data_IF_892480727714
#
_entry.id   IF_892480727714
#
_cell.length_a   1.000
_cell.length_b   1.000
_cell.length_c   1.000
_cell.angle_alpha   90.00
_cell.angle_beta   90.00
_cell.angle_gamma   90.00
#
_symmetry.space_group_name_H-M   'P 1'
#
loop_
_entity.id
_entity.type
_entity.pdbx_description
1 polymer ?
#
# COMPACT_ATOMS: atom_id res chain seq x y z
N UNK A 1 -8.81 -45.03 12.09
CA UNK A 1 -8.14 -44.07 11.82
C UNK A 1 -8.84 -43.24 10.27
N UNK A 2 -8.93 -44.08 9.73
CA UNK A 2 -9.66 -44.13 8.07
C UNK A 2 -10.77 -43.33 7.34
N UNK A 3 -11.91 -43.06 8.57
CA UNK A 3 -13.41 -42.66 8.38
C UNK A 3 -13.47 -41.75 8.67
N UNK A 4 -12.92 -40.51 9.43
CA UNK A 4 -12.89 -39.15 8.94
C UNK A 4 -12.89 -38.46 8.03
N UNK A 5 -12.10 -38.69 6.88
CA UNK A 5 -11.22 -38.39 5.56
C UNK A 5 -11.67 -38.83 4.71
N UNK A 6 -12.62 -39.99 4.55
CA UNK A 6 -14.06 -40.69 3.48
C UNK A 6 -15.38 -39.65 3.53
N UNK A 7 -15.54 -39.09 4.98
CA UNK A 7 -16.85 -38.34 5.22
C UNK A 7 -16.31 -36.79 4.32
N UNK A 8 -15.71 -36.20 5.42
CA UNK A 8 -15.29 -34.97 4.45
C UNK A 8 -15.25 -34.78 2.95
N UNK A 9 -14.40 -36.00 2.47
CA UNK A 9 -14.52 -36.32 0.73
C UNK A 9 -15.82 -36.26 0.34
N UNK A 10 -16.50 -37.30 1.02
CA UNK A 10 -17.48 -37.85 0.66
C UNK A 10 -18.37 -36.54 0.35
N UNK A 11 -19.06 -35.26 1.46
CA UNK A 11 -19.37 -34.76 1.71
C UNK A 11 -19.35 -32.98 0.61
N UNK A 12 -18.11 -32.87 0.77
CA UNK A 12 -17.71 -32.01 -0.46
C UNK A 12 -17.59 -32.44 -1.45
N UNK A 13 -17.52 -33.71 -2.13
CA UNK A 13 -17.99 -33.92 -3.35
C UNK A 13 -19.22 -33.76 -4.14
N UNK A 14 -20.32 -34.21 -2.80
CA UNK A 14 -21.49 -34.37 -3.09
C UNK A 14 -22.09 -33.15 -2.91
N UNK A 15 -21.55 -31.70 -2.39
CA UNK A 15 -21.81 -30.44 -2.17
C UNK A 15 -21.61 -29.56 -3.79
N UNK A 16 -20.49 -30.04 -3.77
CA UNK A 16 -19.79 -28.94 -5.18
C UNK A 16 -19.73 -29.60 -6.17
N UNK A 17 -20.44 -30.92 -6.52
CA UNK A 17 -21.71 -31.63 -7.70
C UNK A 17 -22.95 -31.32 -7.76
N UNK A 18 -23.80 -31.18 -5.93
CA UNK A 18 -24.60 -30.77 -6.36
C UNK A 18 -25.13 -28.85 -7.10
N UNK A 19 -24.28 -28.41 -6.27
CA UNK A 19 -24.19 -26.83 -6.74
C UNK A 19 -23.70 -26.62 -8.13
N UNK A 20 -22.86 -27.61 -8.87
CA UNK A 20 -22.24 -27.70 -10.49
C UNK A 20 -23.96 -28.09 -10.82
N UNK A 21 -24.13 -28.99 -10.89
CA UNK A 21 -25.33 -29.29 -11.64
C UNK A 21 -26.83 -28.54 -11.32
N UNK A 22 -26.78 -27.54 -9.62
CA UNK A 22 -28.11 -26.70 -10.01
C UNK A 22 -27.71 -24.92 -10.55
N UNK A 23 -25.94 -24.96 -10.76
CA UNK A 23 -25.88 -23.71 -11.85
C UNK A 23 -26.31 -24.25 -12.98
N UNK A 24 -25.90 -25.34 -13.38
CA UNK A 24 -25.83 -25.79 -15.10
C UNK A 24 -27.15 -25.63 -15.35
N UNK A 25 -28.08 -26.21 -14.55
CA UNK A 25 -30.06 -26.21 -15.18
C UNK A 25 -30.14 -24.97 -14.95
N UNK A 26 -29.78 -23.96 -13.84
CA UNK A 26 -30.57 -22.75 -14.33
C UNK A 26 -30.17 -21.73 -15.05
N UNK A 27 -28.42 -22.06 -15.14
CA UNK A 27 -28.14 -21.29 -16.59
C UNK A 27 -28.64 -21.71 -18.05
N UNK A 28 -29.18 -23.07 -17.81
CA UNK A 28 -29.51 -23.93 -19.21
C UNK A 28 -31.24 -22.91 -19.05
N UNK A 29 -31.92 -22.85 -17.98
CA UNK A 29 -32.96 -22.52 -18.61
C UNK A 29 -32.88 -20.66 -18.26
N UNK A 30 -32.08 -20.36 -18.10
CA UNK A 30 -32.31 -18.87 -17.76
C UNK A 30 -30.79 -18.17 -18.85
N UNK A 31 -31.20 -17.83 -19.99
CA UNK A 31 -29.91 -17.03 -21.09
C UNK A 31 -29.22 -15.62 -19.80
N UNK A 32 -30.48 -15.04 -19.11
CA UNK A 32 -29.91 -14.12 -18.29
C UNK A 32 -29.10 -14.35 -17.20
N UNK A 33 -29.55 -15.45 -16.29
CA UNK A 33 -28.45 -16.32 -15.93
C UNK A 33 -26.67 -16.72 -16.17
N UNK A 34 -27.17 -17.25 -17.43
CA UNK A 34 -25.83 -17.04 -17.88
C UNK A 34 -24.54 -16.19 -18.54
N UNK A 35 -25.87 -15.48 -18.91
CA UNK A 35 -24.74 -13.99 -19.33
C UNK A 35 -24.03 -13.70 -17.88
N UNK A 36 -24.98 -13.31 -16.72
CA UNK A 36 -24.32 -12.68 -15.65
C UNK A 36 -23.67 -13.72 -14.92
N UNK A 37 -23.20 -14.75 -15.02
CA UNK A 37 -22.44 -15.65 -14.64
C UNK A 37 -21.00 -15.52 -15.43
N UNK A 38 -21.41 -15.44 -16.66
CA UNK A 38 -20.14 -15.37 -17.24
C UNK A 38 -19.48 -14.43 -17.61
N UNK A 39 -20.40 -13.55 -17.50
CA UNK A 39 -19.78 -11.92 -17.49
C UNK A 39 -19.57 -10.98 -16.33
N UNK A 40 -19.93 -11.64 -15.24
CA UNK A 40 -19.78 -10.69 -13.92
C UNK A 40 -19.34 -12.16 -13.30
N UNK A 41 -18.59 -13.13 -13.55
CA UNK A 41 -17.82 -14.12 -13.05
C UNK A 41 -17.18 -13.61 -11.48
N UNK A 42 -15.98 -12.83 -11.88
CA UNK A 42 -15.45 -11.81 -10.91
C UNK A 42 -16.34 -11.56 -9.38
N UNK A 43 -17.48 -10.93 -10.36
CA UNK A 43 -18.29 -11.14 -8.40
C UNK A 43 -18.95 -12.01 -7.49
N UNK A 44 -19.41 -12.95 -8.59
CA UNK A 44 -19.32 -14.68 -8.22
C UNK A 44 -18.22 -15.41 -7.53
N UNK A 45 -17.15 -15.17 -8.05
CA UNK A 45 -15.91 -15.97 -7.30
C UNK A 45 -15.60 -15.07 -5.93
N UNK A 46 -15.55 -13.86 -5.85
CA UNK A 46 -15.79 -12.63 -4.43
C UNK A 46 -16.79 -13.64 -3.65
N UNK A 47 -17.81 -13.83 -3.73
CA UNK A 47 -18.92 -14.42 -3.34
C UNK A 47 -18.41 -15.70 -2.72
N UNK A 48 -18.03 -16.38 -3.54
CA UNK A 48 -17.57 -17.51 -2.81
C UNK A 48 -16.23 -17.51 -2.19
N UNK A 49 -15.23 -16.52 -2.22
CA UNK A 49 -14.79 -16.29 -1.44
C UNK A 49 -14.42 -15.79 0.09
N UNK A 50 -15.80 -15.19 -0.35
CA UNK A 50 -16.25 -14.53 1.29
C UNK A 50 -17.56 -15.87 2.01
N UNK A 51 -17.62 -16.66 1.42
CA UNK A 51 -18.27 -17.83 1.65
C UNK A 51 -17.13 -18.81 2.67
N UNK A 52 -16.30 -19.16 1.81
CA UNK A 52 -15.09 -19.96 2.49
C UNK A 52 -14.37 -19.14 3.77
N UNK A 53 -14.13 -17.97 3.86
CA UNK A 53 -13.75 -16.92 4.95
C UNK A 53 -14.76 -17.29 5.80
N UNK A 54 -15.72 -17.52 5.69
CA UNK A 54 -16.96 -17.47 6.49
C UNK A 54 -16.80 -18.68 7.50
N UNK A 55 -16.75 -19.59 6.39
CA UNK A 55 -16.44 -21.09 7.00
C UNK A 55 -15.29 -21.85 7.84
N UNK A 56 -14.76 -20.93 7.53
CA UNK A 56 -13.16 -20.72 8.15
C UNK A 56 -13.43 -20.54 9.34
N UNK A 57 -13.70 -19.27 9.24
CA UNK A 57 -13.97 -18.39 10.82
C UNK A 57 -15.27 -19.11 11.81
N UNK A 58 -16.15 -20.01 11.24
CA UNK A 58 -17.15 -20.69 11.67
C UNK A 58 -16.45 -22.01 12.53
N UNK A 59 -15.31 -22.53 11.48
CA UNK A 59 -15.00 -24.13 11.73
C UNK A 59 -13.84 -23.56 13.63
N UNK A 60 -12.79 -22.60 12.87
CA UNK A 60 -12.19 -21.79 14.33
C UNK A 60 -12.97 -21.37 15.47
N UNK A 61 -14.29 -21.20 15.64
CA UNK A 61 -14.98 -20.67 16.62
C UNK A 61 -15.26 -22.40 16.67
N UNK A 62 -15.83 -23.18 16.55
CA UNK A 62 -16.53 -23.89 16.29
C UNK A 62 -14.94 -24.99 17.61
N UNK A 63 -14.03 -24.85 17.13
CA UNK A 63 -12.33 -25.70 17.82
C UNK A 63 -12.68 -24.82 19.07
N UNK A 64 -12.33 -23.48 18.78
CA UNK A 64 -12.69 -22.73 20.02
C UNK A 64 -12.97 -22.97 21.63
N UNK A 65 -14.36 -23.18 20.88
CA UNK A 65 -15.71 -23.47 21.68
C UNK A 65 -15.37 -24.48 22.77
N UNK A 66 -14.80 -25.91 21.44
CA UNK A 66 -15.03 -27.31 22.27
C UNK A 66 -13.41 -27.28 23.11
N UNK A 67 -12.53 -26.58 22.79
CA UNK A 67 -11.26 -26.05 23.75
C UNK A 67 -11.89 -25.48 25.19
N UNK A 68 -12.61 -25.27 25.41
CA UNK A 68 -13.33 -24.17 26.45
C UNK A 68 -14.48 -24.57 27.24
N UNK A 69 -14.80 -26.03 27.22
CA UNK A 69 -16.33 -26.90 27.60
C UNK A 69 -15.55 -27.69 28.40
N UNK A 70 -14.15 -28.09 28.32
CA UNK A 70 -13.82 -28.66 29.73
C UNK A 70 -13.59 -30.19 30.00
N UNK A 71 -13.24 -31.29 28.66
CA UNK A 71 -12.89 -32.17 29.08
C UNK A 71 -11.44 -32.50 29.24
N UNK A 72 -10.83 -32.44 30.47
CA UNK A 72 -9.72 -32.44 30.84
C UNK A 72 -8.97 -33.69 31.22
N UNK A 73 -9.29 -34.74 31.13
CA UNK A 73 -8.90 -36.14 31.52
C UNK A 73 -8.64 -37.09 30.60
N UNK A 74 -8.63 -36.91 29.05
CA UNK A 74 -8.58 -37.97 28.05
C UNK A 74 -7.78 -37.60 27.24
N UNK A 75 -6.88 -36.77 27.11
CA UNK A 75 -5.95 -35.82 25.83
C UNK A 75 -4.50 -35.88 26.57
N UNK A 76 -3.52 -36.42 27.09
CA UNK A 76 -2.52 -35.85 27.94
C UNK A 76 -1.81 -36.80 26.50
N UNK A 77 -1.78 -37.69 25.82
CA UNK A 77 -1.41 -38.48 25.12
C UNK A 77 -1.37 -37.95 23.49
N UNK A 78 -2.33 -36.90 23.39
CA UNK A 78 -1.91 -36.72 22.31
C UNK A 78 -1.08 -35.10 22.01
N UNK A 79 -0.28 -34.98 22.93
CA UNK A 79 0.30 -33.24 22.76
C UNK A 79 1.36 -33.58 22.62
N UNK A 80 2.12 -34.79 21.43
CA UNK A 80 3.18 -34.89 20.39
C UNK A 80 2.96 -34.33 19.18
N UNK A 81 2.15 -33.83 18.76
CA UNK A 81 1.91 -33.04 17.34
C UNK A 81 1.40 -31.69 17.46
N UNK A 82 2.33 -31.20 18.31
CA UNK A 82 2.80 -29.43 18.01
C UNK A 82 3.43 -29.33 17.09
N UNK A 83 2.76 -28.85 15.74
CA UNK A 83 3.16 -27.98 14.55
C UNK A 83 2.49 -27.62 13.77
N UNK A 84 1.35 -28.37 13.54
CA UNK A 84 -0.06 -28.06 12.43
C UNK A 84 -1.55 -27.85 12.50
N UNK A 85 -1.80 -26.21 13.44
CA UNK A 85 -2.99 -26.00 13.63
C UNK A 85 -3.99 -26.20 12.55
N UNK A 86 -3.95 -27.07 11.89
CA UNK A 86 -4.73 -27.38 10.60
C UNK A 86 -6.28 -27.52 10.99
N UNK A 87 -6.75 -26.78 10.78
CA UNK A 87 -8.43 -27.32 10.71
C UNK A 87 -8.89 -28.23 10.23
N UNK A 88 -9.52 -29.45 11.59
CA UNK A 88 -10.17 -30.52 11.37
C UNK A 88 -10.96 -30.91 10.01
N UNK A 89 -11.67 -29.80 9.78
CA UNK A 89 -13.11 -29.53 8.89
C UNK A 89 -12.61 -29.24 7.32
N UNK A 90 -11.07 -28.84 6.98
CA UNK A 90 -10.88 -28.12 6.12
C UNK A 90 -9.16 -28.79 5.51
N UNK A 91 -9.02 -29.99 6.04
CA UNK A 91 -8.14 -31.26 5.96
C UNK A 91 -7.87 -31.28 4.95
N UNK A 92 -6.75 -30.50 4.13
CA UNK A 92 -6.09 -30.71 2.95
C UNK A 92 -5.29 -32.35 3.22
N UNK A 93 -6.71 -33.10 2.37
CA UNK A 93 -5.55 -34.18 2.43
C UNK A 93 -4.81 -34.23 1.48
N UNK A 94 -3.42 -34.86 1.17
CA UNK A 94 -2.50 -35.00 0.29
C UNK A 94 -3.08 -35.31 -0.91
N UNK A 95 -4.04 -35.30 -1.38
CA UNK A 95 -5.00 -35.74 -2.77
C UNK A 95 -6.25 -35.02 -3.30
N UNK A 96 -6.96 -34.03 -1.44
CA UNK A 96 -8.00 -33.48 -1.62
C UNK A 96 -8.19 -31.93 -1.27
N UNK A 97 -8.08 -30.76 -2.01
CA UNK A 97 -8.37 -29.57 -1.71
C UNK A 97 -9.97 -29.05 -1.74
N UNK A 98 -10.34 -28.78 -0.47
CA UNK A 98 -11.95 -28.68 -0.69
C UNK A 98 -12.07 -27.17 -1.22
N UNK A 99 -11.78 -26.36 -1.05
CA UNK A 99 -11.79 -25.30 -1.48
C UNK A 99 -11.61 -25.15 -2.83
N UNK A 100 -10.43 -25.50 -3.49
CA UNK A 100 -10.14 -25.68 -4.99
C UNK A 100 -11.43 -26.72 -5.73
N UNK A 101 -11.83 -27.81 -4.98
CA UNK A 101 -13.14 -28.18 -5.14
C UNK A 101 -14.45 -27.29 -5.43
N UNK A 102 -14.51 -26.69 -4.43
CA UNK A 102 -15.87 -25.81 -4.56
C UNK A 102 -15.69 -24.47 -5.54
N UNK A 103 -14.57 -24.12 -5.85
CA UNK A 103 -14.07 -22.63 -6.86
C UNK A 103 -14.17 -23.92 -8.61
N UNK A 104 -13.79 -24.99 -8.63
CA UNK A 104 -13.72 -26.02 -9.46
C UNK A 104 -15.47 -26.00 -9.90
N UNK A 105 -16.30 -26.15 -9.26
CA UNK A 105 -17.92 -26.21 -9.70
C UNK A 105 -18.26 -25.16 -10.38
N UNK A 106 -17.52 -24.12 -10.49
CA UNK A 106 -17.76 -22.89 -11.43
C UNK A 106 -16.60 -22.81 -12.59
N UNK A 107 -15.84 -23.68 -12.58
CA UNK A 107 -14.75 -23.85 -13.95
C UNK A 107 -15.44 -23.32 -15.31
N UNK A 108 -16.44 -23.80 -15.47
CA UNK A 108 -17.37 -23.65 -17.15
C UNK A 108 -17.56 -21.55 -17.17
N UNK A 109 -18.08 -21.16 -16.23
CA UNK A 109 -18.28 -19.77 -16.23
C UNK A 109 -16.83 -18.92 -16.09
N UNK A 110 -15.94 -19.00 -15.41
CA UNK A 110 -14.42 -18.80 -15.60
C UNK A 110 -14.02 -18.66 -16.83
N UNK A 111 -13.92 -20.24 -17.76
CA UNK A 111 -13.24 -20.18 -18.86
C UNK A 111 -14.16 -19.60 -19.80
N UNK A 112 -15.25 -19.14 -19.84
CA UNK A 112 -16.52 -18.41 -20.80
C UNK A 112 -15.93 -16.61 -20.05
N UNK A 113 -15.78 -16.67 -19.58
CA UNK A 113 -15.57 -14.83 -18.73
C UNK A 113 -14.08 -14.86 -19.25
N UNK A 114 -12.90 -15.74 -19.01
CA UNK A 114 -11.67 -15.63 -19.99
C UNK A 114 -11.46 -15.81 -21.64
N UNK A 115 -12.60 -16.17 -22.09
CA UNK A 115 -12.65 -15.92 -23.64
C UNK A 115 -13.34 -14.80 -23.65
N UNK A 116 -14.08 -14.58 -23.07
CA UNK A 116 -14.51 -12.90 -23.42
C UNK A 116 -13.37 -11.56 -23.05
N UNK A 117 -12.56 -12.03 -21.86
CA UNK A 117 -11.82 -10.89 -21.45
C UNK A 117 -10.63 -10.74 -22.46
N UNK A 118 -10.24 -11.98 -23.30
CA UNK A 118 -9.26 -11.94 -24.00
C UNK A 118 -9.96 -11.28 -25.59
N UNK A 119 -11.40 -11.33 -25.52
CA UNK A 119 -11.99 -11.21 -26.54
C UNK A 119 -12.39 -9.21 -26.41
N UNK A 120 -12.44 -8.68 -24.96
CA UNK A 120 -12.43 -7.67 -24.76
C UNK A 120 -10.80 -6.86 -24.95
N UNK A 121 -10.18 -7.37 -24.46
CA UNK A 121 -8.51 -6.97 -24.75
C UNK A 121 -7.70 -6.75 -26.37
N UNK A 122 -8.88 -7.53 -27.32
CA UNK A 122 -8.06 -7.69 -28.49
C UNK A 122 -8.72 -7.22 -29.36
N UNK A 123 -10.43 -6.64 -28.98
CA UNK A 123 -10.96 -5.68 -30.04
C UNK A 123 -10.51 -4.45 -29.88
N UNK A 124 -9.99 -3.57 -28.94
CA UNK A 124 -9.44 -2.22 -29.31
C UNK A 124 -7.60 -2.85 -30.08
N UNK A 125 -7.14 -3.23 -29.92
CA UNK A 125 -6.08 -3.56 -30.68
C UNK A 125 -6.21 -3.92 -32.63
N UNK A 126 -7.79 -4.53 -32.57
CA UNK A 126 -7.75 -5.24 -34.07
C UNK A 126 -8.48 -3.92 -34.10
N UNK A 127 -9.29 -2.95 -33.83
CA UNK A 127 -9.95 -1.44 -34.04
C UNK A 127 -8.32 -0.53 -34.50
N UNK A 128 -7.25 -0.42 -33.76
CA UNK A 128 -6.66 0.68 -34.17
C UNK A 128 -5.53 0.10 -35.11
N UNK A 129 -5.43 -1.13 -35.25
CA UNK A 129 -4.78 -2.27 -36.51
C UNK A 129 -5.53 -2.37 -37.43
N UNK A 130 -6.17 -1.63 -38.45
CA UNK A 130 -7.37 -2.39 -39.31
C UNK A 130 -6.10 -3.10 -40.51
N UNK A 131 -7.33 -3.95 -41.09
CA UNK A 131 -6.58 -4.93 -42.57
C UNK A 131 -6.33 -3.78 -43.45
N UNK A 132 -4.63 -4.03 -43.69
CA UNK A 132 -4.17 -2.78 -44.75
C UNK A 132 -3.48 -1.58 -44.15
N UNK A 133 -3.74 -1.29 -42.76
CA UNK A 133 -3.56 0.02 -42.68
C UNK A 133 -2.43 0.31 -42.19
N UNK A 134 -1.80 1.66 -42.58
CA UNK A 134 -0.17 1.53 -42.52
C UNK A 134 0.49 2.95 -41.08
N UNK A 135 -0.23 3.14 -40.70
CA UNK A 135 -0.49 3.97 -39.49
C UNK A 135 -0.48 2.93 -38.04
N UNK A 136 0.62 3.99 -37.51
CA UNK A 136 0.69 3.05 -35.84
C UNK A 136 -0.63 4.00 -35.01
N UNK A 137 -1.00 3.49 -33.98
CA UNK A 137 -2.22 3.82 -33.66
C UNK A 137 -1.66 5.46 -32.54
N UNK A 138 -2.82 5.84 -32.56
CA UNK A 138 -2.23 7.71 -31.79
C UNK A 138 -2.31 7.38 -30.27
N UNK A 139 -2.10 8.39 -29.75
CA UNK A 139 -1.90 8.47 -28.51
C UNK A 139 -3.16 8.18 -27.38
N UNK A 140 -3.80 8.94 -28.07
CA UNK A 140 -5.50 8.49 -27.44
C UNK A 140 -6.16 7.28 -27.55
N UNK A 141 -5.78 6.51 -28.85
CA UNK A 141 -6.28 5.10 -28.92
C UNK A 141 -5.04 3.52 -27.84
N UNK A 142 -3.70 4.42 -27.98
CA UNK A 142 -3.30 3.83 -27.00
C UNK A 142 -3.75 4.01 -25.38
N UNK A 143 -3.93 4.76 -25.01
CA UNK A 143 -4.69 5.09 -23.52
C UNK A 143 -6.27 4.59 -23.70
N UNK A 144 -6.74 4.07 -24.64
CA UNK A 144 -8.10 3.44 -24.57
C UNK A 144 -7.51 1.86 -24.31
N UNK A 145 -6.66 1.79 -25.13
CA UNK A 145 -6.04 0.28 -24.96
C UNK A 145 -5.63 -0.56 -23.63
N UNK A 146 -4.88 0.55 -22.47
CA UNK A 146 -4.34 0.83 -21.90
C UNK A 146 -5.28 1.02 -20.66
N UNK A 147 -6.48 1.28 -20.59
CA UNK A 147 -7.62 1.47 -19.55
C UNK A 147 -8.09 0.17 -19.98
N UNK A 148 -8.50 -0.39 -20.71
CA UNK A 148 -9.06 -1.65 -21.13
C UNK A 148 -7.80 -3.36 -20.06
N UNK A 149 -7.12 -2.47 -20.43
CA UNK A 149 -6.15 -3.98 -19.74
C UNK A 149 -5.96 -3.76 -18.15
N UNK A 150 -6.02 -1.73 -17.59
CA UNK A 150 -6.16 -1.95 -16.30
C UNK A 150 -7.39 -2.11 -16.08
N UNK A 151 -8.70 -2.19 -15.93
CA UNK A 151 -9.58 -2.10 -15.59
C UNK A 151 -10.09 -3.77 -15.56
N UNK A 152 -9.21 -4.78 -16.81
CA UNK A 152 -9.56 -6.04 -17.13
C UNK A 152 -8.50 -6.38 -15.46
N UNK A 153 -7.01 -6.31 -15.54
CA UNK A 153 -6.65 -6.72 -14.36
C UNK A 153 -7.10 -6.35 -12.78
N UNK A 154 -7.58 -5.18 -12.40
CA UNK A 154 -8.54 -4.67 -11.54
C UNK A 154 -9.59 -5.65 -11.23
N UNK A 155 -10.49 -5.98 -12.33
CA UNK A 155 -11.73 -6.83 -12.04
C UNK A 155 -11.12 -8.21 -11.77
N UNK A 156 -9.77 -8.59 -12.12
CA UNK A 156 -9.83 -9.66 -11.56
C UNK A 156 -8.93 -10.34 -10.44
N UNK A 157 -8.81 -8.47 -9.49
CA UNK A 157 -7.90 -8.48 -8.10
C UNK A 157 -8.81 -9.57 -7.21
N UNK A 158 -9.84 -9.73 -7.40
CA UNK A 158 -10.99 -10.50 -6.32
C UNK A 158 -9.72 -12.07 -5.90
N UNK A 159 -9.03 -12.39 -6.80
CA UNK A 159 -8.30 -13.80 -6.42
C UNK A 159 -7.10 -13.76 -6.81
N UNK A 160 -6.27 -14.50 -7.04
CA UNK A 160 -4.78 -14.57 -7.10
C UNK A 160 -5.05 -15.58 -8.44
N UNK A 161 -6.11 -16.78 -8.73
CA UNK A 161 -5.96 -17.55 -9.59
C UNK A 161 -6.30 -16.45 -10.92
N UNK A 162 -7.26 -16.53 -10.88
CA UNK A 162 -7.54 -15.36 -12.05
C UNK A 162 -7.23 -14.25 -11.94
N UNK A 163 -6.38 -13.66 -11.32
CA UNK A 163 -5.52 -12.61 -11.67
C UNK A 163 -4.37 -12.98 -12.85
N UNK A 164 -3.65 -13.99 -12.68
CA UNK A 164 -2.46 -14.88 -12.90
C UNK A 164 -3.34 -15.10 -14.40
N UNK A 165 -4.56 -15.80 -14.59
CA UNK A 165 -5.23 -16.04 -15.99
C UNK A 165 -5.61 -14.74 -16.67
N UNK A 166 -6.00 -13.70 -16.17
CA UNK A 166 -6.02 -12.76 -17.09
C UNK A 166 -5.07 -11.87 -17.01
N UNK A 167 -3.72 -11.86 -16.61
CA UNK A 167 -2.40 -11.65 -16.56
C UNK A 167 -1.58 -12.52 -17.85
N UNK A 168 -2.40 -13.57 -18.39
CA UNK A 168 -1.74 -14.36 -19.46
C UNK A 168 -2.17 -14.28 -20.35
N UNK A 169 -4.13 -13.60 -20.77
CA UNK A 169 -4.56 -12.67 -21.52
C UNK A 169 -4.19 -11.30 -22.01
N UNK A 170 -3.51 -10.66 -20.67
CA UNK A 170 -3.31 -9.24 -20.93
C UNK A 170 -1.80 -9.57 -21.90
N UNK A 171 -0.73 -10.32 -21.03
CA UNK A 171 0.33 -10.87 -22.24
C UNK A 171 0.15 -11.39 -23.80
N UNK A 172 -0.30 -12.18 -24.01
CA UNK A 172 -0.98 -12.43 -25.27
C UNK A 172 -1.31 -11.50 -25.89
N UNK A 173 -2.22 -10.06 -25.50
CA UNK A 173 -2.71 -8.79 -26.01
C UNK A 173 -2.03 -7.66 -26.00
N UNK A 174 -0.60 -7.60 -25.31
CA UNK A 174 0.62 -7.25 -25.63
C UNK A 174 1.46 -7.92 -27.03
N UNK A 175 1.71 -9.35 -26.70
CA UNK A 175 2.41 -9.95 -28.23
C UNK A 175 1.38 -9.66 -29.52
N UNK A 176 0.17 -9.43 -29.34
CA UNK A 176 -0.74 -9.12 -30.55
C UNK A 176 -0.39 -7.94 -31.05
N UNK A 177 0.20 -6.84 -30.35
CA UNK A 177 0.26 -5.51 -30.14
C UNK A 177 1.84 -5.85 -31.02
N UNK A 178 2.65 -6.13 -30.56
CA UNK A 178 3.91 -6.09 -30.94
C UNK A 178 4.01 -6.66 -32.25
N UNK A 179 3.39 -7.89 -32.74
CA UNK A 179 2.95 -8.87 -34.01
C UNK A 179 2.58 -8.09 -35.17
N UNK A 180 1.33 -7.10 -34.81
CA UNK A 180 1.04 -6.01 -35.54
C UNK A 180 1.35 -4.67 -36.02
N UNK A 181 2.25 -4.24 -34.80
CA UNK A 181 3.73 -3.36 -34.99
C UNK A 181 4.67 -3.27 -36.02
N UNK A 182 5.37 -5.00 -35.51
CA UNK A 182 6.35 -5.44 -36.71
C UNK A 182 5.70 -5.64 -38.44
N UNK A 183 4.35 -6.08 -38.65
CA UNK A 183 3.62 -6.21 -39.61
C UNK A 183 4.23 -4.14 -40.41
N UNK A 184 4.06 -3.74 -39.66
CA UNK A 184 4.33 -1.96 -40.10
C UNK A 184 5.39 -1.77 -40.50
N UNK A 185 6.88 -2.27 -39.78
CA UNK A 185 7.96 -2.23 -40.34
C UNK A 185 8.46 -1.54 -41.54
N UNK A 186 9.06 -0.80 -42.01
CA UNK A 186 9.70 -0.98 -43.32
C UNK A 186 11.66 -1.63 -43.09
N UNK A 187 11.92 -2.50 -44.12
CA UNK A 187 13.59 -2.61 -43.42
C UNK A 187 14.27 -2.80 -44.60
N UNK A 188 13.99 -2.24 -45.55
CA UNK A 188 14.71 -2.14 -46.99
C UNK A 188 15.41 -0.93 -47.21
N UNK A 189 15.50 -0.28 -47.90
CA UNK A 189 16.42 1.16 -48.40
C UNK A 189 16.03 1.97 -48.08
N UNK A 190 14.37 1.96 -48.30
CA UNK A 190 13.83 2.99 -47.70
C UNK A 190 13.23 3.16 -46.32
N UNK A 191 13.88 1.96 -45.24
CA UNK A 191 14.14 2.25 -44.03
C UNK A 191 15.44 2.64 -43.17
N UNK A 192 16.74 2.62 -44.39
CA UNK A 192 18.13 2.47 -43.56
C UNK A 192 19.18 3.62 -44.55
N UNK A 193 18.32 4.21 -45.46
CA UNK A 193 19.24 5.47 -46.04
C UNK A 193 19.63 6.75 -44.93
N UNK A 194 20.69 7.61 -45.13
CA UNK A 194 21.20 8.62 -44.09
C UNK A 194 21.74 9.25 -45.26
N UNK A 195 21.66 9.34 -46.53
CA UNK A 195 22.24 10.52 -47.16
C UNK A 195 21.54 11.61 -47.43
N UNK A 196 19.84 11.45 -47.63
CA UNK A 196 18.49 12.07 -47.86
C UNK A 196 17.79 12.45 -46.71
N UNK A 197 16.65 13.37 -47.04
CA UNK A 197 16.15 13.92 -46.00
C UNK A 197 15.09 12.25 -45.77
N UNK A 198 14.94 12.47 -44.67
CA UNK A 198 13.86 11.26 -43.96
C UNK A 198 12.68 10.48 -44.80
N UNK A 199 12.89 9.85 -45.23
CA UNK A 199 11.77 8.63 -45.88
C UNK A 199 10.82 8.41 -45.06
N UNK A 200 9.60 8.44 -46.10
CA UNK A 200 8.44 7.48 -45.62
C UNK A 200 8.41 5.99 -44.58
N UNK A 201 9.52 5.08 -44.68
CA UNK A 201 9.43 4.16 -44.14
C UNK A 201 10.75 4.55 -42.70
N UNK A 202 11.49 5.37 -43.04
CA UNK A 202 11.79 5.96 -41.31
C UNK A 202 11.01 6.39 -40.98
N UNK A 203 10.21 7.74 -41.24
CA UNK A 203 9.03 7.97 -40.81
C UNK A 203 8.06 7.15 -40.11
N UNK A 204 7.74 6.41 -40.53
CA UNK A 204 6.79 5.05 -39.83
C UNK A 204 7.05 4.05 -38.96
N UNK A 205 8.71 3.92 -39.07
CA UNK A 205 9.86 3.23 -38.16
C UNK A 205 9.22 3.49 -36.86
N UNK A 206 9.92 5.11 -36.98
CA UNK A 206 9.94 6.15 -35.89
C UNK A 206 8.65 6.02 -34.82
N UNK A 207 7.33 6.12 -35.97
CA UNK A 207 6.33 6.13 -35.05
C UNK A 207 5.77 5.07 -34.29
N UNK A 208 5.95 3.87 -35.10
CA UNK A 208 6.20 2.38 -34.13
C UNK A 208 6.81 2.66 -32.93
N UNK A 209 8.23 2.62 -32.97
CA UNK A 209 9.06 2.89 -32.06
C UNK A 209 8.65 3.62 -30.75
N UNK A 210 7.79 4.83 -31.15
CA UNK A 210 7.50 6.04 -30.23
C UNK A 210 6.30 5.57 -29.55
N UNK A 211 5.55 4.51 -30.64
CA UNK A 211 3.82 3.84 -30.22
C UNK A 211 4.77 2.88 -29.35
N UNK A 212 5.22 1.74 -29.66
CA UNK A 212 5.95 0.64 -28.51
C UNK A 212 6.60 1.18 -27.22
N UNK A 213 7.04 2.36 -26.98
CA UNK A 213 7.92 2.93 -25.90
C UNK A 213 6.62 3.56 -25.34
N UNK A 214 5.43 4.10 -25.87
CA UNK A 214 4.12 4.17 -25.43
C UNK A 214 3.91 3.56 -24.51
N UNK A 215 2.75 2.46 -25.30
CA UNK A 215 2.91 1.23 -24.36
C UNK A 215 3.51 0.62 -23.46
N UNK A 216 4.50 0.62 -23.15
CA UNK A 216 5.80 -0.09 -22.33
C UNK A 216 5.77 0.66 -20.96
N UNK A 217 5.76 2.14 -21.59
CA UNK A 217 5.47 3.28 -20.47
C UNK A 217 4.49 3.06 -19.65
N UNK A 218 3.24 2.83 -20.42
CA UNK A 218 2.03 2.83 -19.83
C UNK A 218 1.61 1.83 -19.25
N UNK A 219 2.02 0.31 -19.22
CA UNK A 219 2.09 -0.99 -19.24
C UNK A 219 2.44 -0.70 -17.66
N UNK A 220 4.06 -0.49 -17.42
CA UNK A 220 5.17 -0.29 -16.61
C UNK A 220 4.05 0.63 -15.25
N UNK A 221 3.65 1.68 -16.03
CA UNK A 221 2.52 2.35 -14.80
C UNK A 221 1.42 1.92 -14.44
N UNK A 222 0.55 1.37 -15.38
CA UNK A 222 -0.49 0.41 -14.37
C UNK A 222 -0.02 -0.53 -13.81
N UNK A 223 1.12 -1.49 -13.84
CA UNK A 223 1.20 -2.57 -13.03
C UNK A 223 1.77 -1.59 -11.78
N UNK A 224 2.36 -0.33 -11.94
CA UNK A 224 3.26 0.04 -10.66
C UNK A 224 2.30 0.59 -9.54
N UNK A 225 1.16 1.50 -10.19
CA UNK A 225 -0.19 1.10 -9.70
C UNK A 225 -1.08 0.81 -8.83
N UNK A 226 -1.22 -0.59 -9.58
CA UNK A 226 -1.37 -2.09 -8.72
C UNK A 226 -0.17 -2.41 -7.69
N UNK A 227 0.92 -2.24 -7.58
CA UNK A 227 1.66 -2.50 -6.79
C UNK A 227 1.62 -1.73 -5.38
N UNK A 228 1.18 0.00 -5.82
CA UNK A 228 1.07 1.06 -4.75
C UNK A 228 -0.33 0.66 -4.02
N UNK A 229 -1.01 0.47 -4.47
CA UNK A 229 -2.96 -0.26 -3.95
C UNK A 229 -2.60 -1.31 -3.25
N UNK A 230 -1.84 -2.27 -3.93
CA UNK A 230 -1.96 -3.49 -3.04
C UNK A 230 -0.73 -3.46 -1.42
N UNK A 231 0.40 -2.06 -1.17
CA UNK A 231 1.18 -2.41 -0.09
C UNK A 231 0.28 -1.12 0.50
N UNK A 232 -0.31 -0.41 0.27
CA UNK A 232 -1.22 1.03 0.76
C UNK A 232 -1.67 0.65 2.38
N UNK A 233 -2.67 -0.61 2.37
CA UNK A 233 -3.02 -0.79 3.89
C UNK A 233 -2.03 -1.04 4.82
N UNK A 234 -0.89 -1.68 4.39
CA UNK A 234 0.10 -2.28 5.03
C UNK A 234 0.59 -0.51 5.81
N UNK A 235 1.18 0.22 4.64
CA UNK A 235 1.79 1.76 4.59
C UNK A 235 0.77 2.55 5.39
N UNK A 236 -0.29 2.37 5.26
CA UNK A 236 -1.44 3.28 6.05
C UNK A 236 -1.28 2.87 7.66
N UNK A 237 -1.40 1.33 7.91
CA UNK A 237 -1.29 1.06 9.00
C UNK A 237 0.14 1.21 9.66
N UNK A 238 1.20 1.55 9.55
CA UNK A 238 2.44 1.65 9.84
C UNK A 238 2.62 3.51 10.30
N UNK A 239 1.98 3.96 9.35
CA UNK A 239 1.83 5.41 9.61
C UNK A 239 0.94 5.79 10.54
N UNK A 240 -0.35 5.38 10.74
CA UNK A 240 -1.01 5.40 11.87
C UNK A 240 -0.03 5.20 13.26
N UNK A 241 0.44 4.05 13.25
CA UNK A 241 1.31 3.98 14.45
C UNK A 241 2.46 4.47 14.88
N UNK A 242 3.13 4.48 13.92
CA UNK A 242 4.39 5.96 14.12
C UNK A 242 3.65 7.20 14.61
N UNK A 243 2.17 7.91 14.42
CA UNK A 243 1.81 8.83 14.66
C UNK A 243 1.64 8.41 15.77
N UNK A 244 0.61 7.05 16.37
CA UNK A 244 0.60 7.44 17.62
C UNK A 244 1.30 7.14 18.71
N UNK A 245 2.41 6.32 18.30
CA UNK A 245 3.67 6.79 18.98
C UNK A 245 4.81 7.95 19.36
N UNK A 246 4.56 8.90 18.42
CA UNK A 246 5.10 10.15 18.13
C UNK A 246 4.09 10.90 19.40
N UNK A 247 2.83 10.66 19.13
CA UNK A 247 1.98 11.56 20.24
C UNK A 247 2.45 11.15 21.57
N UNK A 248 2.92 10.15 21.98
CA UNK A 248 3.06 10.22 23.27
C UNK A 248 4.17 10.69 24.08
N UNK A 249 5.26 11.26 22.89
CA UNK A 249 6.16 12.37 23.52
C UNK A 249 5.35 13.61 24.43
N UNK A 250 4.29 14.01 24.60
CA UNK A 250 3.26 14.50 25.42
C UNK A 250 3.01 13.74 26.85
N UNK A 251 3.20 12.58 26.79
CA UNK A 251 2.95 11.93 28.28
C UNK A 251 4.10 12.25 28.90
N UNK A 252 5.66 12.26 28.06
CA UNK A 252 6.97 12.41 29.10
C UNK A 252 6.73 13.71 29.56
N UNK A 253 7.56 13.76 30.45
CA UNK A 253 8.58 15.01 31.35
C UNK A 253 9.13 15.75 31.07
N UNK A 254 9.28 17.17 30.25
CA UNK A 254 10.35 18.02 29.74
C UNK A 254 10.36 19.03 30.46
N UNK A 255 9.54 18.75 31.77
CA UNK A 255 9.65 20.16 32.65
C UNK A 255 10.94 20.37 33.69
N UNK A 256 11.87 19.47 33.33
CA UNK A 256 12.75 19.07 34.33
C UNK A 256 13.79 20.03 34.41
N UNK A 257 14.36 20.41 35.21
CA UNK A 257 15.99 21.34 35.27
C UNK A 257 16.75 20.37 34.86
N UNK A 258 18.57 21.24 34.64
CA UNK A 258 20.02 20.40 34.56
C UNK A 258 19.88 19.61 35.76
N UNK A 259 20.48 18.28 35.55
CA UNK A 259 20.91 17.64 36.59
C UNK A 259 22.13 17.82 37.46
N UNK A 260 22.19 18.01 38.26
CA UNK A 260 23.46 18.76 39.14
C UNK A 260 24.96 17.63 39.05
N UNK A 261 24.31 16.46 38.62
CA UNK A 261 25.32 15.28 38.57
C UNK A 261 26.40 15.69 37.13
N UNK A 262 27.64 15.72 37.40
CA UNK A 262 28.50 16.05 36.22
C UNK A 262 28.36 14.65 34.88
N UNK A 263 27.30 14.15 34.89
CA UNK A 263 27.54 13.17 33.56
C UNK A 263 26.24 13.70 32.58
N UNK A 264 26.76 13.89 31.44
CA UNK A 264 25.76 14.21 30.53
C UNK A 264 25.02 12.68 30.00
N UNK A 265 24.91 11.60 30.38
CA UNK A 265 24.09 10.80 29.92
C UNK A 265 22.50 11.36 29.87
N UNK A 266 22.40 12.16 28.81
CA UNK A 266 20.80 12.76 28.24
C UNK A 266 20.04 11.41 27.68
N UNK A 267 19.18 10.75 28.80
CA UNK A 267 18.87 9.03 27.94
C UNK A 267 17.64 9.77 26.78
N UNK A 268 17.94 8.77 25.69
CA UNK A 268 17.11 8.49 24.89
C UNK A 268 15.69 8.57 24.93
N UNK A 269 14.83 9.55 24.98
CA UNK A 269 13.04 9.38 25.12
C UNK A 269 12.42 7.67 25.21
N UNK A 270 11.89 7.72 25.93
CA UNK A 270 11.17 6.15 25.55
C UNK A 270 9.92 5.86 24.70
N UNK A 271 9.67 6.92 23.60
CA UNK A 271 8.55 7.38 23.09
C UNK A 271 9.97 7.00 21.53
N UNK A 272 10.55 7.51 21.64
CA UNK A 272 11.66 7.51 20.77
C UNK A 272 12.69 6.20 20.82
N UNK A 273 12.41 5.72 21.56
CA UNK A 273 13.53 4.15 21.72
C UNK A 273 12.58 3.37 20.96
N UNK A 274 11.25 2.86 21.30
CA UNK A 274 9.80 2.68 21.09
C UNK A 274 9.44 2.70 19.38
N UNK A 275 9.84 3.64 18.67
CA UNK A 275 9.49 4.21 17.19
C UNK A 275 10.27 3.70 16.36
N UNK A 276 11.93 4.15 17.03
CA UNK A 276 13.28 3.15 17.12
C UNK A 276 12.93 1.63 16.36
N UNK A 277 12.42 1.08 17.63
CA UNK A 277 11.95 -0.45 17.58
C UNK A 277 10.98 -0.96 16.66
N UNK A 278 10.18 -0.05 17.41
CA UNK A 278 8.51 -0.41 16.30
C UNK A 278 8.95 -0.70 14.42
N UNK A 279 10.04 1.13 14.06
CA UNK A 279 10.26 1.16 12.63
C UNK A 279 11.25 -0.33 11.83
N UNK A 280 12.38 -0.39 13.07
CA UNK A 280 12.99 -1.90 12.72
C UNK A 280 12.13 -3.59 12.87
N UNK A 281 11.64 -3.08 13.16
CA UNK A 281 10.38 -4.60 13.28
C UNK A 281 9.92 -4.53 12.19
N UNK A 282 9.50 -3.07 12.03
CA UNK A 282 8.59 -3.25 10.03
C UNK A 282 9.20 -3.22 9.07
N UNK A 283 10.63 -2.92 9.03
CA UNK A 283 11.54 -3.60 7.99
C UNK A 283 11.88 -4.41 8.05
N UNK A 284 12.02 -5.43 9.25
CA UNK A 284 12.44 -7.03 9.01
C UNK A 284 11.37 -7.59 8.95
N UNK A 285 10.09 -7.59 9.57
CA UNK A 285 9.43 -8.69 9.44
C UNK A 285 8.66 -8.38 8.32
N UNK A 286 8.27 -7.08 7.56
CA UNK A 286 7.02 -7.02 6.48
C UNK A 286 7.88 -6.77 5.58
N UNK A 287 8.58 -5.82 5.29
CA UNK A 287 9.13 -5.08 4.13
C UNK A 287 10.46 -6.19 3.06
N UNK A 288 10.87 -6.68 4.31
CA UNK A 288 12.30 -7.64 3.85
C UNK A 288 11.68 -8.38 2.51
N UNK A 289 10.44 -9.26 3.03
CA UNK A 289 9.90 -9.91 1.66
C UNK A 289 9.71 -9.43 0.38
N UNK A 290 10.11 -7.97 0.18
CA UNK A 290 9.81 -7.16 -1.01
C UNK A 290 10.90 -7.45 -1.92
N UNK A 291 10.82 -8.14 -2.94
CA UNK A 291 11.95 -7.77 -3.61
C UNK A 291 12.25 -6.82 -4.23
N UNK A 292 11.31 -6.11 -4.94
CA UNK A 292 11.32 -4.79 -5.44
C UNK A 292 11.97 -3.75 -3.94
N UNK A 293 12.94 -3.92 -3.81
CA UNK A 293 13.43 -2.54 -2.99
C UNK A 293 13.65 -1.25 -3.26
N UNK A 294 13.68 -0.91 -4.31
CA UNK A 294 13.43 0.54 -5.15
C UNK A 294 12.12 1.01 -5.02
N UNK A 295 11.00 -0.18 -5.16
CA UNK A 295 9.39 0.60 -5.07
C UNK A 295 9.24 0.63 -3.60
N UNK A 296 9.76 -0.15 -2.55
CA UNK A 296 9.30 -0.25 -0.84
C UNK A 296 9.72 1.34 -0.39
N UNK A 297 11.15 1.49 -1.47
CA UNK A 297 12.21 2.68 -0.71
C UNK A 297 11.23 4.15 -0.57
N UNK A 298 10.70 4.38 -2.00
CA UNK A 298 10.25 5.31 -2.27
C UNK A 298 8.89 5.21 -1.82
N UNK A 299 8.28 3.95 -1.76
CA UNK A 299 6.85 4.19 -0.77
C UNK A 299 7.17 4.77 0.87
N UNK A 300 8.54 3.98 1.61
CA UNK A 300 8.63 4.32 2.79
C UNK A 300 9.42 5.74 3.11
N UNK A 301 10.21 6.14 1.95
CA UNK A 301 10.94 7.32 1.81
C UNK A 301 9.43 8.74 2.16
N UNK A 302 8.22 8.53 1.77
CA UNK A 302 7.11 9.28 2.11
C UNK A 302 6.94 9.25 3.66
N UNK A 303 6.71 7.93 4.10
CA UNK A 303 6.36 7.68 5.43
C UNK A 303 7.68 8.30 6.47
N UNK A 304 9.00 7.86 6.11
CA UNK A 304 9.42 9.13 6.67
C UNK A 304 10.05 10.42 6.88
N UNK A 305 9.85 10.98 5.52
CA UNK A 305 9.10 12.35 5.51
C UNK A 305 8.55 12.90 6.38
N UNK A 306 6.98 11.88 6.71
CA UNK A 306 5.98 12.35 7.32
C UNK A 306 6.14 12.09 8.96
N UNK A 307 7.27 10.56 8.96
CA UNK A 307 7.21 11.58 10.68
C UNK A 307 8.66 12.18 11.30
N UNK A 308 9.48 12.45 10.32
CA UNK A 308 9.96 14.01 10.90
C UNK A 308 8.70 15.35 10.99
N UNK A 309 7.74 15.16 9.93
CA UNK A 309 6.71 16.39 9.87
C UNK A 309 5.96 16.14 11.25
N UNK A 310 5.39 15.20 11.57
CA UNK A 310 4.85 15.07 12.54
C UNK A 310 5.84 15.11 14.27
N UNK A 311 6.90 14.72 14.00
CA UNK A 311 7.74 14.79 14.95
C UNK A 311 8.05 16.31 15.59
N UNK A 312 8.48 17.45 14.58
CA UNK A 312 8.63 18.56 14.30
C UNK A 312 7.45 19.50 15.08
N UNK A 313 6.40 18.89 14.54
CA UNK A 313 5.24 19.39 14.80
C UNK A 313 4.78 19.47 16.36
N UNK A 314 4.56 18.03 16.92
CA UNK A 314 4.50 17.51 18.09
C UNK A 314 5.79 18.42 19.17
N UNK A 315 6.79 18.50 18.77
CA UNK A 315 8.03 19.24 19.36
C UNK A 315 7.92 20.63 20.01
N UNK A 316 6.93 21.03 18.95
CA UNK A 316 6.80 22.72 18.71
C UNK A 316 5.55 22.71 20.11
N UNK A 317 4.73 21.86 20.16
CA UNK A 317 3.89 22.31 20.89
C UNK A 317 3.88 21.62 22.72
N UNK A 318 5.07 20.92 22.97
CA UNK A 318 5.70 20.81 24.39
C UNK A 318 5.87 21.61 25.35
N UNK A 319 4.98 22.15 26.17
CA UNK A 319 4.82 22.61 27.48
C UNK A 319 4.13 22.10 28.28
N UNK A 320 4.93 22.14 29.49
CA UNK A 320 6.55 22.81 30.50
C UNK A 320 7.15 22.30 29.67
N UNK A 321 8.37 23.44 29.15
CA UNK A 321 9.42 22.90 28.60
C UNK A 321 11.09 23.47 29.74
N UNK A 322 11.38 22.88 30.17
CA UNK A 322 12.45 23.43 30.71
C UNK A 322 14.23 23.28 30.31
N UNK A 323 15.21 23.45 31.40
CA UNK A 323 16.70 23.76 30.39
C UNK A 323 17.04 21.97 29.89
N UNK A 324 16.45 20.70 31.13
CA UNK A 324 16.62 19.46 30.91
C UNK A 324 16.04 19.01 29.77
N UNK A 325 14.80 19.30 30.12
CA UNK A 325 13.76 19.32 28.90
C UNK A 325 14.22 19.47 27.36
N UNK A 326 14.44 20.59 27.36
CA UNK A 326 15.41 20.99 26.26
C UNK A 326 16.52 20.23 25.64
N UNK A 327 17.75 19.79 26.49
CA UNK A 327 18.45 18.54 26.19
C UNK A 327 18.08 17.62 25.77
N UNK A 328 16.99 16.82 26.98
CA UNK A 328 16.39 16.01 26.06
C UNK A 328 16.03 15.46 25.05
N UNK A 329 15.27 16.68 24.66
CA UNK A 329 14.46 16.91 22.75
C UNK A 329 15.04 17.10 21.52
N UNK A 330 16.65 17.53 22.55
CA UNK A 330 17.53 18.06 21.43
C UNK A 330 18.25 16.56 21.00
N UNK A 331 18.52 15.42 21.90
CA UNK A 331 18.74 14.19 21.70
C UNK A 331 17.61 13.62 20.96
N UNK A 332 16.46 13.76 20.97
CA UNK A 332 15.73 13.16 20.26
C UNK A 332 15.74 13.43 18.95
N UNK A 333 15.89 14.91 18.97
CA UNK A 333 16.05 15.52 17.44
C UNK A 333 17.38 14.39 16.29
N UNK A 334 18.63 14.28 17.31
CA UNK A 334 19.67 13.18 16.68
C UNK A 334 18.60 11.77 16.37
N UNK A 335 18.26 11.15 17.36
CA UNK A 335 17.54 10.37 17.22
C UNK A 335 16.65 9.69 16.38
N UNK A 336 16.01 10.72 16.11
CA UNK A 336 14.97 10.58 15.02
C UNK A 336 15.44 10.49 13.32
N UNK A 337 16.96 11.52 13.54
CA UNK A 337 17.85 10.89 12.12
C UNK A 337 17.75 9.54 11.79
N UNK A 338 18.10 8.79 12.93
CA UNK A 338 18.43 7.48 13.25
C UNK A 338 17.12 6.37 13.33
N UNK A 339 15.83 6.72 13.70
CA UNK A 339 14.61 6.37 13.64
C UNK A 339 13.94 6.19 12.14
N UNK A 340 14.53 7.09 11.68
CA UNK A 340 13.78 6.94 10.03
C UNK A 340 14.83 6.26 8.92
N UNK A 341 15.90 6.18 9.37
CA UNK A 341 16.97 5.93 8.56
C UNK A 341 16.94 3.95 7.93
N UNK A 342 16.30 3.71 8.47
CA UNK A 342 15.90 2.00 7.73
C UNK A 342 14.83 2.49 6.92
N UNK A 343 13.67 3.37 6.67
CA UNK A 343 12.82 3.55 5.70
C UNK A 343 13.12 4.46 4.60
N UNK A 344 14.21 4.54 4.57
CA UNK A 344 14.75 5.59 3.21
C UNK A 344 16.33 5.22 2.79
N UNK A 345 16.65 5.67 1.68
CA UNK A 345 18.13 4.88 1.27
C UNK A 345 19.24 5.89 1.66
N UNK A 346 18.86 7.22 1.98
CA UNK A 346 19.51 7.90 2.99
C UNK A 346 18.70 9.27 3.57
N UNK A 347 19.01 9.66 4.84
CA UNK A 347 17.98 10.63 5.57
C UNK A 347 18.04 12.05 4.95
N UNK A 348 19.47 12.17 3.96
CA UNK A 348 19.96 13.53 3.33
C UNK A 348 18.84 13.94 2.59
N UNK A 349 18.14 13.15 1.75
CA UNK A 349 17.68 13.05 0.63
C UNK A 349 16.58 13.30 0.75
N UNK A 350 15.86 13.14 2.11
CA UNK A 350 14.35 13.61 2.79
C UNK A 350 14.10 14.84 2.26
N UNK A 351 14.71 15.83 1.98
CA UNK A 351 14.64 17.13 1.21
C UNK A 351 13.92 18.23 2.50
N UNK A 352 13.10 19.11 2.52
CA UNK A 352 12.20 20.09 2.91
C UNK A 352 12.57 19.25 4.44
N UNK A 353 11.43 18.39 4.82
CA UNK A 353 11.26 17.48 6.19
C UNK A 353 13.06 17.40 7.02
N UNK A 354 13.86 17.22 6.28
CA UNK A 354 15.26 16.73 6.83
C UNK A 354 15.97 18.29 7.27
N UNK A 355 15.68 19.37 6.33
CA UNK A 355 15.98 20.41 6.17
C UNK A 355 15.25 20.98 7.35
N UNK A 356 14.02 21.00 7.50
CA UNK A 356 13.37 21.51 8.79
C UNK A 356 14.21 20.98 10.35
N UNK A 357 14.07 19.46 10.33
CA UNK A 357 14.83 18.72 12.03
C UNK A 357 15.61 19.57 11.99
N UNK A 358 17.10 19.77 10.88
CA UNK A 358 18.19 20.52 11.21
C UNK A 358 18.45 21.66 11.98
N UNK A 359 17.49 22.40 11.12
CA UNK A 359 17.36 24.01 11.21
C UNK A 359 16.33 24.16 12.24
N UNK A 360 15.60 23.03 13.14
CA UNK A 360 14.61 23.91 14.12
C UNK A 360 15.31 23.36 15.43
N UNK A 361 16.18 21.92 15.87
CA UNK A 361 16.95 21.56 16.52
C UNK A 361 17.99 23.01 17.28
N UNK A 362 18.93 23.81 16.70
CA UNK A 362 19.18 25.16 17.19
C UNK A 362 18.33 26.13 17.91
N UNK A 363 17.10 26.35 17.43
CA UNK A 363 16.35 27.05 18.21
C UNK A 363 15.69 26.93 19.15
N UNK A 364 15.87 25.80 19.98
CA UNK A 364 15.40 25.30 21.36
C UNK A 364 15.90 25.74 22.19
N UNK A 365 17.54 26.29 21.98
CA UNK A 365 18.02 27.37 22.32
C UNK A 365 18.49 28.24 22.80
N UNK A 366 17.67 29.00 21.96
CA UNK A 366 17.79 30.72 21.28
C UNK A 366 16.66 31.32 21.93
N UNK A 367 17.16 32.62 22.33
CA UNK A 367 15.48 33.59 22.93
C UNK A 367 15.01 33.67 21.58
N UNK A 368 13.86 34.18 22.03
CA UNK A 368 12.59 34.77 20.66
C UNK A 368 13.00 35.76 19.98
N UNK A 369 13.78 36.85 19.97
CA UNK A 369 14.67 37.49 19.43
C UNK A 369 15.04 37.17 18.30
N UNK A 370 15.78 36.34 19.02
CA UNK A 370 17.20 35.57 17.99
C UNK A 370 16.02 34.12 17.07
N UNK A 371 15.37 33.55 17.41
CA UNK A 371 14.32 32.82 16.42
C UNK A 371 13.40 33.84 15.97
N UNK A 372 12.78 35.06 15.66
CA UNK A 372 12.00 35.68 15.46
C UNK A 372 13.50 36.11 13.74
N UNK A 373 14.74 36.38 14.13
CA UNK A 373 15.70 36.56 13.08
C UNK A 373 16.43 35.57 12.22
N UNK A 374 16.08 34.37 12.47
CA UNK A 374 16.73 33.31 11.65
C UNK A 374 16.22 33.80 10.30
N UNK A 375 17.24 33.12 9.30
CA UNK A 375 16.87 33.40 8.03
C UNK A 375 16.29 31.79 7.67
N UNK A 376 16.11 31.23 8.42
CA UNK A 376 15.52 29.53 8.06
C UNK A 376 13.90 29.74 8.34
N UNK A 377 13.54 31.15 8.53
CA UNK A 377 11.77 31.16 9.04
C UNK A 377 11.29 31.71 7.82
N UNK A 378 10.40 31.10 6.99
CA UNK A 378 9.34 31.01 5.74
C UNK A 378 9.66 30.08 5.09
N UNK A 379 11.28 30.41 5.13
CA UNK A 379 11.93 28.94 3.69
C UNK A 379 11.75 27.34 4.56
N UNK A 380 12.37 27.72 5.12
CA UNK A 380 12.62 26.02 5.68
C UNK A 380 11.74 25.76 6.67
N UNK A 381 11.75 26.57 8.14
CA UNK A 381 10.58 26.84 8.91
C UNK A 381 9.50 27.14 8.77
N UNK A 382 7.92 26.42 8.50
CA UNK A 382 6.29 27.42 8.24
C UNK A 382 6.51 28.08 9.39
N UNK A 383 6.02 29.50 9.80
CA UNK A 383 5.85 30.51 10.35
C UNK A 383 4.94 29.75 11.45
N UNK A 384 3.62 29.20 10.84
CA UNK A 384 2.57 28.43 11.97
C UNK A 384 3.79 27.60 12.86
N UNK A 385 4.61 26.40 12.72
CA UNK A 385 5.22 25.75 13.79
C UNK A 385 5.94 26.15 14.41
N UNK A 386 6.59 27.94 13.95
CA UNK A 386 7.36 28.86 14.80
C UNK A 386 6.69 29.67 16.11
N UNK A 387 5.64 30.21 15.73
CA UNK A 387 4.51 30.65 16.25
C UNK A 387 3.88 29.59 17.43
N UNK A 388 3.71 28.28 16.60
CA UNK A 388 3.49 27.56 18.15
C UNK A 388 4.42 27.06 18.90
N UNK A 389 5.87 26.83 18.40
CA UNK A 389 6.94 26.88 19.51
C UNK A 389 6.80 28.20 20.53
N UNK A 390 6.64 28.98 19.95
CA UNK A 390 6.78 30.60 21.06
C UNK A 390 5.48 30.44 21.79
N UNK A 391 4.40 30.52 21.85
CA UNK A 391 3.04 30.04 22.44
C UNK A 391 3.67 28.87 23.62
N UNK A 392 4.44 27.69 23.26
CA UNK A 392 4.79 26.83 23.79
C UNK A 392 5.58 27.25 24.81
N UNK A 393 6.18 28.45 24.52
CA UNK A 393 7.37 29.07 25.96
C UNK A 393 6.94 30.20 26.52
N UNK A 394 5.44 30.68 26.25
CA UNK A 394 4.79 31.80 26.88
C UNK A 394 4.54 31.64 28.33
N UNK A 395 4.32 32.12 28.76
CA UNK A 395 3.52 32.14 30.06
C UNK A 395 2.24 31.69 30.42
N UNK A 396 1.82 30.70 31.72
CA UNK A 396 0.69 30.18 31.42
C UNK A 396 -0.83 30.88 31.00
N UNK A 397 -0.85 31.99 31.08
CA UNK A 397 -1.78 32.87 31.03
C UNK A 397 -2.23 32.87 29.59
N UNK A 398 -0.86 32.62 28.40
CA UNK A 398 -0.91 32.41 27.21
C UNK A 398 -1.49 31.24 26.69
N UNK A 399 -2.46 31.12 26.73
CA UNK A 399 -2.94 29.87 25.74
C UNK A 399 -2.75 29.01 24.51
N UNK A 400 -2.40 28.18 24.00
CA UNK A 400 -2.12 27.79 22.99
C UNK A 400 -3.08 27.93 22.00
N UNK A 401 -2.72 28.10 20.58
CA UNK A 401 -4.15 28.07 19.74
C UNK A 401 -4.78 26.83 19.78
N UNK A 402 -4.38 25.57 19.67
CA UNK A 402 -5.11 24.46 20.19
C UNK A 402 -6.68 24.38 21.33
N UNK A 403 -5.79 24.91 22.58
CA UNK A 403 -6.21 25.11 23.97
C UNK A 403 -7.35 26.56 23.74
N UNK A 404 -6.85 27.52 22.77
CA UNK A 404 -8.19 28.56 22.86
C UNK A 404 -9.34 27.70 22.30
N UNK A 405 -8.99 27.13 21.36
CA UNK A 405 -9.85 26.34 19.97
C UNK A 405 -10.62 24.93 21.21
N UNK A 406 -10.07 24.54 22.31
CA UNK A 406 -10.94 23.44 22.64
C UNK A 406 -10.53 22.31 22.55
N UNK A 407 -9.28 22.19 21.56
CA UNK A 407 -8.99 20.96 20.80
C UNK A 407 -8.03 20.25 21.36
N UNK A 408 -8.53 18.92 20.91
CA UNK A 408 -7.25 18.13 21.64
C UNK A 408 -5.79 17.94 20.97
N UNK A 409 -4.72 17.34 21.00
CA UNK A 409 -3.25 17.49 19.92
C UNK A 409 -3.66 16.46 18.76
N UNK A 410 -4.50 15.46 19.00
CA UNK A 410 -5.00 14.59 17.98
C UNK A 410 -6.05 15.50 16.82
N UNK A 411 -6.82 16.05 17.54
CA UNK A 411 -7.73 16.73 16.53
C UNK A 411 -6.85 17.92 16.00
N UNK A 412 -5.86 18.70 16.54
CA UNK A 412 -5.38 19.71 16.04
C UNK A 412 -4.15 19.12 14.91
N UNK A 413 -3.45 18.00 15.31
CA UNK A 413 -2.67 17.24 13.98
C UNK A 413 -3.63 17.34 12.68
N UNK A 414 -4.57 16.38 12.62
CA UNK A 414 -5.50 16.38 11.86
C UNK A 414 -6.07 17.85 11.38
N UNK A 415 -5.98 18.51 11.73
CA UNK A 415 -6.50 20.11 11.10
C UNK A 415 -5.68 20.25 10.47
N UNK A 416 -4.46 20.38 11.07
CA UNK A 416 -3.19 20.97 10.47
C UNK A 416 -3.09 19.91 8.66
N UNK A 417 -3.20 18.68 8.82
CA UNK A 417 -2.92 18.02 7.35
C UNK A 417 -4.18 18.36 6.57
N UNK A 418 -5.81 18.56 6.95
CA UNK A 418 -6.73 19.50 6.27
C UNK A 418 -6.66 20.34 5.71
N UNK A 419 -5.59 21.27 5.95
CA UNK A 419 -5.27 22.57 6.24
C UNK A 419 -3.61 23.31 5.91
N UNK A 420 -3.06 22.41 4.26
CA UNK A 420 -1.52 22.74 4.39
C UNK A 420 -1.04 24.27 3.69
N UNK A 421 -2.10 24.77 3.77
CA UNK A 421 -1.84 26.13 3.10
C UNK A 421 -1.56 27.36 4.74
N UNK A 422 -0.37 27.46 4.39
CA UNK A 422 0.23 28.69 6.03
C UNK A 422 -0.48 29.72 6.25
N UNK A 423 -1.22 30.08 4.97
CA UNK A 423 -2.18 31.39 5.19
C UNK A 423 -3.16 30.64 6.16
N UNK A 424 -3.95 29.76 5.72
CA UNK A 424 -5.14 29.11 7.42
C UNK A 424 -4.58 28.85 8.33
N UNK A 425 -3.53 27.95 8.13
CA UNK A 425 -2.52 27.81 9.83
C UNK A 425 -2.41 29.19 10.78
N UNK A 426 -2.45 30.30 9.94
CA UNK A 426 -2.20 31.73 10.56
C UNK A 426 -3.26 32.40 10.76
N UNK A 427 -3.93 31.84 9.93
CA UNK A 427 -5.43 32.77 10.48
C UNK A 427 -6.18 31.94 11.63
N UNK A 428 -6.01 30.83 11.86
CA UNK A 428 -6.24 29.83 13.37
C UNK A 428 -5.57 31.05 14.39
N UNK A 429 -3.73 31.23 14.27
CA UNK A 429 -3.13 31.56 15.06
C UNK A 429 -3.55 33.03 15.62
N UNK A 430 -3.87 34.36 14.51
CA UNK A 430 -4.51 35.13 14.88
C UNK A 430 -5.80 35.45 15.73
#
# INVERSE_FOLDING_TARGET
QDGQSDILYKFWTAVTRTLSSQFQSATDSSMFLKQAFEGEYPKLLRLYNDLWKRLQQYSQNIQRNFNTTGATDLFAELQQMEEDAQDIFMQKTQDYDPEKALKDSLQQYEAAYLSKSLSRLFDPINLVFPPGGRNPPSSDELDSIIKTVASELNVAAVDPDLSLAVAKNVAKTIQLYGVKSEQLLSTQGDASQVIGPLTEGQRRNMAVVNSLYKLHQSVLKAVHDLMGSAVQPLLNSVEDSVEAIIITMHQEDFSGSLSSSGKPDVPCSLYMKELQGFIARVMSDYFRHFECSDFVFDNTEAMAQRAIELFIRNASLIRPLGEGGKMRLAADFAQMELAVAPLCRRVSDLGKPYRQLRSFRPLLFQTSEHIASSPALGEVIPFSIILQFLFARAPPELKSPFQRAEWSIARYSQWLDDHPSEKDRLALIR
#
